data_IF_912239611755
#
_entry.id   IF_912239611755
#
_cell.length_a   1.000
_cell.length_b   1.000
_cell.length_c   1.000
_cell.angle_alpha   90.00
_cell.angle_beta   90.00
_cell.angle_gamma   90.00
#
_symmetry.space_group_name_H-M   'P 1'
#
loop_
_entity.id
_entity.type
_entity.pdbx_description
1 polymer ?
#
# COMPACT_ATOMS: atom_id res chain seq x y z
N UNK A 1 6.02 15.05 -36.37
CA UNK A 1 6.81 14.41 -35.43
C UNK A 1 7.23 14.76 -34.25
N UNK A 2 6.26 14.88 -33.19
CA UNK A 2 6.86 15.50 -31.88
C UNK A 2 7.56 14.28 -31.14
N UNK A 3 8.63 14.11 -30.54
CA UNK A 3 9.57 12.99 -29.63
C UNK A 3 8.69 12.74 -28.26
N UNK A 4 8.46 11.16 -28.25
CA UNK A 4 7.61 10.89 -26.70
C UNK A 4 8.72 10.91 -25.94
N UNK A 5 9.11 12.10 -25.18
CA UNK A 5 10.00 12.25 -24.15
C UNK A 5 9.34 10.84 -23.38
N UNK A 6 9.87 9.77 -23.12
CA UNK A 6 9.20 9.15 -21.65
C UNK A 6 10.09 10.07 -20.62
N UNK A 7 9.04 10.21 -20.11
CA UNK A 7 8.95 10.70 -18.57
C UNK A 7 9.32 9.88 -17.86
N UNK A 8 10.32 9.92 -17.02
CA UNK A 8 11.05 9.03 -16.03
C UNK A 8 9.84 8.26 -14.97
N UNK A 9 9.80 7.18 -15.26
CA UNK A 9 8.54 7.07 -13.65
C UNK A 9 8.87 6.97 -12.93
N UNK A 10 9.11 8.18 -12.10
CA UNK A 10 9.73 8.56 -10.81
C UNK A 10 9.09 7.44 -9.57
N UNK A 11 10.13 6.79 -9.51
CA UNK A 11 10.12 5.58 -8.38
C UNK A 11 9.99 6.07 -7.04
N UNK A 12 8.93 6.47 -6.15
CA UNK A 12 8.49 6.66 -4.90
C UNK A 12 9.67 6.02 -3.72
N UNK A 13 10.11 6.36 -2.90
CA UNK A 13 10.97 5.73 -1.77
C UNK A 13 9.85 5.07 -1.05
N UNK A 14 10.49 3.42 -0.42
CA UNK A 14 9.78 2.94 -0.13
C UNK A 14 9.15 3.82 1.39
N UNK A 15 9.69 4.75 1.82
CA UNK A 15 9.59 5.37 2.99
C UNK A 15 8.45 6.62 2.87
N UNK A 16 8.28 7.08 1.33
CA UNK A 16 7.36 8.18 1.04
C UNK A 16 6.18 6.95 0.91
N UNK A 17 6.16 6.31 0.22
CA UNK A 17 4.86 4.85 0.08
C UNK A 17 4.00 4.69 1.31
N UNK A 18 5.19 4.40 2.19
CA UNK A 18 4.56 4.09 3.82
C UNK A 18 3.72 5.97 4.50
N UNK A 19 4.54 6.64 4.12
CA UNK A 19 3.80 7.84 4.22
C UNK A 19 2.70 8.33 3.98
N UNK A 20 3.09 7.87 2.72
CA UNK A 20 1.48 8.08 2.01
C UNK A 20 0.23 6.94 2.03
N UNK A 21 0.32 6.05 2.76
CA UNK A 21 -0.99 5.38 3.37
C UNK A 21 -1.41 5.97 4.74
N UNK A 22 -0.84 7.14 5.15
CA UNK A 22 -0.95 7.94 6.60
C UNK A 22 -1.99 9.19 6.09
N UNK A 23 -1.38 9.72 5.13
CA UNK A 23 -1.46 10.96 4.46
C UNK A 23 -0.66 12.03 4.58
N UNK A 24 0.51 11.71 5.08
CA UNK A 24 1.74 12.56 5.56
C UNK A 24 2.63 12.47 4.22
N UNK A 25 2.07 13.40 3.62
CA UNK A 25 3.20 13.79 2.28
C UNK A 25 2.64 15.85 1.85
N UNK A 26 3.60 15.98 1.77
CA UNK A 26 3.61 17.39 1.29
C UNK A 26 3.04 17.30 -0.11
N UNK A 27 1.85 18.73 -0.53
CA UNK A 27 1.69 18.89 -1.82
C UNK A 27 3.20 18.68 -2.91
N UNK A 28 3.96 19.21 -2.78
CA UNK A 28 5.34 18.29 -4.06
C UNK A 28 5.56 17.04 -3.66
N UNK A 29 5.05 16.41 -3.00
CA UNK A 29 5.45 14.91 -2.92
C UNK A 29 4.19 14.13 -4.11
N UNK A 30 3.29 14.79 -4.06
CA UNK A 30 1.57 14.02 -4.16
C UNK A 30 1.04 14.71 -4.99
N UNK A 31 1.40 15.93 -5.93
CA UNK A 31 0.76 16.59 -7.10
C UNK A 31 1.42 16.21 -8.16
N UNK A 32 0.51 15.58 -9.62
CA UNK A 32 1.07 15.58 -10.57
C UNK A 32 0.70 16.04 -11.37
N UNK A 33 0.93 16.87 -12.79
CA UNK A 33 0.76 17.50 -13.84
C UNK A 33 -0.51 16.81 -14.59
N UNK A 34 -0.31 15.70 -14.67
CA UNK A 34 -1.33 14.70 -15.37
C UNK A 34 -2.20 13.83 -14.96
N UNK A 35 -3.38 13.20 -15.23
CA UNK A 35 -3.77 12.19 -14.65
C UNK A 35 -3.17 11.46 -14.86
N UNK A 36 -2.25 10.81 -15.77
CA UNK A 36 -1.66 9.72 -16.57
C UNK A 36 -0.24 9.48 -15.44
N UNK A 37 -0.25 10.44 -15.16
CA UNK A 37 1.09 10.30 -14.02
C UNK A 37 1.11 10.01 -12.65
N UNK A 38 -0.62 9.89 -12.59
CA UNK A 38 -0.90 9.26 -11.05
C UNK A 38 -0.37 7.56 -10.88
N UNK A 39 0.54 7.45 -10.00
CA UNK A 39 0.50 5.87 -9.54
C UNK A 39 -0.74 5.45 -9.47
N UNK A 40 -0.66 3.68 -9.39
CA UNK A 40 -1.96 3.51 -9.10
C UNK A 40 -1.66 2.70 -7.81
N UNK A 41 -1.85 3.55 -6.92
CA UNK A 41 -2.06 3.70 -5.25
C UNK A 41 -2.16 2.46 -4.77
N UNK A 42 -2.98 1.11 -5.54
CA UNK A 42 -3.42 0.33 -4.56
C UNK A 42 -2.42 -0.78 -5.12
N UNK A 43 -1.45 -0.86 -6.30
CA UNK A 43 -0.71 -1.23 -6.63
C UNK A 43 0.68 -1.45 -5.56
N UNK A 44 0.54 0.21 -5.42
CA UNK A 44 1.57 0.54 -4.61
C UNK A 44 1.61 0.33 -2.84
N UNK A 45 0.42 0.08 -2.77
CA UNK A 45 0.50 0.15 -1.07
C UNK A 45 0.20 -1.34 -0.80
N UNK A 46 0.11 -2.60 -1.79
CA UNK A 46 -0.26 -3.90 -1.16
C UNK A 46 1.04 -4.78 -1.09
N UNK A 47 2.35 -4.04 -1.51
CA UNK A 47 3.69 -4.69 -0.84
C UNK A 47 3.97 -4.74 0.57
N UNK A 48 3.46 -2.84 0.70
CA UNK A 48 3.49 -3.16 2.09
C UNK A 48 2.14 -3.34 3.06
N UNK A 49 1.08 -3.64 2.60
CA UNK A 49 -0.36 -4.42 3.10
C UNK A 49 0.33 -5.74 3.35
N UNK A 50 1.14 -6.33 2.60
CA UNK A 50 1.31 -7.75 2.33
C UNK A 50 2.12 -8.19 3.88
N UNK A 51 3.03 -7.01 3.78
CA UNK A 51 4.44 -6.84 4.62
C UNK A 51 3.87 -6.69 5.92
N UNK A 52 2.93 -5.55 6.17
CA UNK A 52 2.25 -5.32 7.54
C UNK A 52 1.37 -6.52 8.59
N UNK A 53 1.00 -7.10 7.51
CA UNK A 53 0.16 -8.89 7.84
C UNK A 53 0.98 -9.59 8.41
N UNK A 54 1.99 -10.28 7.30
CA UNK A 54 3.22 -11.13 7.37
C UNK A 54 4.03 -10.36 8.66
N UNK A 55 4.22 -9.07 9.54
CA UNK A 55 4.83 -8.58 10.46
C UNK A 55 3.86 -8.55 11.83
N UNK A 56 2.55 -9.03 11.52
CA UNK A 56 1.73 -9.05 12.79
C UNK A 56 1.98 -10.42 12.94
N UNK A 57 1.93 -11.45 12.34
CA UNK A 57 1.80 -12.60 12.53
C UNK A 57 2.78 -13.28 13.16
N UNK A 58 4.19 -12.47 12.71
CA UNK A 58 5.55 -12.45 13.43
C UNK A 58 5.57 -12.22 15.00
N UNK A 59 4.89 -10.93 15.29
CA UNK A 59 5.06 -10.24 16.65
C UNK A 59 3.72 -11.58 17.39
N UNK A 60 2.87 -11.55 16.96
CA UNK A 60 1.93 -12.57 17.45
C UNK A 60 2.18 -13.98 18.20
N UNK A 61 3.38 -14.68 16.95
CA UNK A 61 4.50 -15.60 17.10
C UNK A 61 5.37 -15.53 18.32
N UNK A 62 5.97 -14.61 18.20
CA UNK A 62 6.91 -13.94 19.42
C UNK A 62 6.15 -13.57 20.43
N UNK A 63 4.78 -13.43 20.66
CA UNK A 63 4.44 -13.19 22.07
C UNK A 63 3.74 -14.25 22.79
N UNK A 64 3.63 -15.52 22.49
CA UNK A 64 3.09 -16.78 22.68
C UNK A 64 1.62 -16.88 23.21
N UNK A 65 1.60 -15.79 22.60
CA UNK A 65 -0.49 -16.10 23.07
C UNK A 65 -0.42 -17.53 21.65
N UNK A 66 -1.30 -18.33 22.51
CA UNK A 66 -1.74 -19.49 21.85
C UNK A 66 -2.17 -19.40 20.55
N UNK A 67 -1.98 -19.98 19.85
CA UNK A 67 -1.78 -20.12 18.44
C UNK A 67 -3.45 -20.30 17.41
N UNK A 68 -4.19 -19.36 18.24
CA UNK A 68 -5.27 -18.13 17.61
C UNK A 68 -4.97 -17.42 16.10
N UNK A 69 -4.43 -18.53 15.38
CA UNK A 69 -4.34 -17.96 13.87
C UNK A 69 -4.86 -16.82 13.13
N UNK A 70 -6.05 -17.09 13.58
CA UNK A 70 -7.33 -16.24 13.11
C UNK A 70 -7.58 -15.07 14.24
N UNK A 71 -7.37 -14.00 14.80
CA UNK A 71 -7.94 -13.01 15.27
C UNK A 71 -9.28 -12.76 14.49
N UNK A 72 -10.36 -12.73 14.64
CA UNK A 72 -11.79 -11.95 13.91
C UNK A 72 -10.97 -10.97 12.99
N UNK A 73 -9.91 -10.16 13.43
CA UNK A 73 -9.73 -8.41 12.53
C UNK A 73 -9.19 -9.18 11.64
N UNK A 74 -8.04 -10.18 11.89
CA UNK A 74 -7.08 -10.61 10.94
C UNK A 74 -7.91 -11.16 9.62
N UNK A 75 -9.07 -11.62 9.41
CA UNK A 75 -10.15 -12.32 8.73
C UNK A 75 -11.04 -10.49 8.27
N UNK A 76 -11.22 -9.79 9.05
CA UNK A 76 -12.12 -8.60 8.43
C UNK A 76 -11.30 -7.60 8.03
N UNK A 77 -9.67 -7.68 8.48
CA UNK A 77 -8.97 -6.76 7.47
C UNK A 77 -8.41 -7.05 6.24
N UNK A 78 -8.32 -8.63 5.58
CA UNK A 78 -8.30 -8.90 4.21
C UNK A 78 -9.62 -9.20 3.40
N UNK A 79 -10.87 -9.51 4.38
CA UNK A 79 -11.95 -9.23 3.69
C UNK A 79 -12.41 -8.04 3.25
N UNK A 80 -11.87 -6.57 4.39
CA UNK A 80 -12.12 -5.73 3.46
C UNK A 80 -11.37 -4.92 2.46
N UNK A 81 -10.21 -5.41 2.58
CA UNK A 81 -8.86 -5.18 1.46
C UNK A 81 -9.83 -5.93 0.06
N UNK A 82 -10.28 -7.46 0.33
CA UNK A 82 -10.75 -7.72 -0.92
C UNK A 82 -11.64 -7.27 -1.34
N UNK A 83 -12.47 -6.91 -0.65
CA UNK A 83 -14.13 -6.00 -1.18
C UNK A 83 -14.03 -4.39 -1.64
N UNK A 84 -12.62 -4.14 -0.90
CA UNK A 84 -12.24 -3.01 -1.48
C UNK A 84 -11.61 -2.73 -3.07
N UNK A 85 -11.32 -4.03 -4.12
CA UNK A 85 -11.63 -4.20 -5.04
C UNK A 85 -12.32 -4.73 -6.22
N UNK A 86 -13.72 -4.91 -4.97
CA UNK A 86 -14.45 -5.30 -6.18
C UNK A 86 -15.05 -4.27 -7.00
N UNK A 87 -15.33 -3.85 -8.04
CA UNK A 87 -15.85 -3.59 -9.18
C UNK A 87 -17.33 -2.96 -8.30
N UNK A 88 -17.58 -1.92 -8.68
CA UNK A 88 -19.32 -1.53 -8.12
C UNK A 88 -20.27 -2.18 -9.30
#
# INVERSE_FOLDING_TARGET
MAATAATPKQSLSVFQEFRAMFYVLGPNESSFRSVEEVPDYVDKATPLFITLILLEIIIKWVQKKHFSFFHNDDITSLSAGIISRLPE
#
